data_IF_722352147402
#
_entry.id   IF_722352147402
#
_cell.length_a   1.000
_cell.length_b   1.000
_cell.length_c   1.000
_cell.angle_alpha   90.00
_cell.angle_beta   90.00
_cell.angle_gamma   90.00
#
_symmetry.space_group_name_H-M   'P 1'
#
loop_
_entity.id
_entity.type
_entity.pdbx_description
1 polymer ?
#
# COMPACT_ATOMS: atom_id res chain seq x y z
N UNK A 1 13.56 -33.36 -3.97
CA UNK A 1 13.28 -31.99 -4.28
C UNK A 1 12.41 -31.94 -5.27
N UNK A 2 11.29 -30.82 -4.33
CA UNK A 2 10.39 -30.31 -4.84
C UNK A 2 10.92 -28.86 -5.82
N UNK A 3 10.57 -28.82 -6.96
CA UNK A 3 10.89 -27.59 -7.86
C UNK A 3 10.13 -26.61 -7.10
N UNK A 4 10.09 -25.74 -6.24
CA UNK A 4 9.80 -24.31 -5.97
C UNK A 4 9.07 -23.68 -7.01
N UNK A 5 7.98 -23.73 -7.21
CA UNK A 5 7.08 -22.73 -8.33
C UNK A 5 7.65 -21.48 -8.08
N UNK A 6 8.15 -20.97 -9.53
CA UNK A 6 8.52 -19.41 -9.53
C UNK A 6 7.12 -19.15 -9.45
N UNK A 7 7.22 -18.23 -8.68
CA UNK A 7 6.30 -16.71 -8.93
C UNK A 7 6.74 -15.93 -9.98
N UNK A 8 5.97 -15.56 -10.85
CA UNK A 8 6.08 -15.11 -11.93
C UNK A 8 5.75 -13.20 -11.03
N UNK A 9 6.57 -12.55 -11.45
CA UNK A 9 5.95 -10.98 -10.76
C UNK A 9 5.34 -10.49 -11.61
N UNK A 10 4.39 -9.57 -11.39
CA UNK A 10 3.32 -9.37 -12.41
C UNK A 10 3.25 -7.78 -11.66
N UNK A 11 2.96 -6.72 -12.80
CA UNK A 11 2.20 -5.25 -12.40
C UNK A 11 0.95 -5.30 -12.45
N UNK A 12 -0.12 -5.12 -11.85
CA UNK A 12 -1.50 -4.77 -12.43
C UNK A 12 -1.86 -3.41 -12.01
N UNK A 13 -2.57 -2.96 -12.65
CA UNK A 13 -3.48 -1.55 -12.01
C UNK A 13 -4.51 -2.07 -11.26
N UNK A 14 -5.04 -1.64 -10.11
CA UNK A 14 -6.22 -2.14 -9.63
C UNK A 14 -7.22 -0.72 -9.93
N UNK A 15 -8.55 -1.20 -10.14
CA UNK A 15 -9.85 -0.85 -10.15
C UNK A 15 -10.03 0.21 -9.09
N UNK A 16 -11.24 0.82 -9.02
CA UNK A 16 -11.73 1.16 -8.05
C UNK A 16 -12.11 0.49 -6.51
N UNK A 17 -13.10 -0.06 -7.03
CA UNK A 17 -13.45 -1.51 -5.98
C UNK A 17 -12.55 -2.10 -5.50
N UNK A 18 -11.37 -2.78 -6.28
CA UNK A 18 -10.65 -3.73 -5.61
C UNK A 18 -9.44 -3.16 -4.89
N UNK A 19 -9.67 -1.53 -5.28
CA UNK A 19 -8.67 -0.63 -4.11
C UNK A 19 -9.29 -0.18 -2.66
N UNK A 20 -10.57 -0.17 -3.18
CA UNK A 20 -12.04 0.43 -2.17
C UNK A 20 -11.82 -0.86 -0.93
N UNK A 21 -12.19 -1.79 -1.25
CA UNK A 21 -12.27 -3.28 -0.77
C UNK A 21 -11.39 -3.58 0.10
N UNK A 22 -9.88 -3.56 -0.49
CA UNK A 22 -8.14 -4.21 0.15
C UNK A 22 -8.11 -2.41 1.33
N UNK A 23 -8.67 -1.05 0.87
CA UNK A 23 -8.69 -0.50 2.45
C UNK A 23 -9.35 -0.38 3.23
N UNK A 24 -10.49 -0.80 2.83
CA UNK A 24 -11.73 -0.71 3.84
C UNK A 24 -11.38 -1.26 5.11
N UNK A 25 -10.33 -2.69 5.01
CA UNK A 25 -9.64 -3.37 6.43
C UNK A 25 -8.89 -2.44 7.79
N UNK A 26 -8.54 -1.89 6.44
CA UNK A 26 -7.78 -0.85 7.41
C UNK A 26 -8.06 0.82 7.42
N UNK A 27 -8.92 1.04 7.29
CA UNK A 27 -9.72 2.33 7.65
C UNK A 27 -10.61 2.28 8.80
N UNK A 28 -11.13 1.11 8.40
CA UNK A 28 -12.63 0.75 9.43
C UNK A 28 -11.75 0.30 10.83
N UNK A 29 -10.67 -0.67 10.81
CA UNK A 29 -9.98 -0.47 12.31
C UNK A 29 -9.10 0.57 12.81
N UNK A 30 -8.39 1.92 11.75
CA UNK A 30 -8.42 2.67 12.42
C UNK A 30 -9.79 3.61 12.50
N UNK A 31 -10.38 3.42 12.83
CA UNK A 31 -11.53 4.43 12.47
C UNK A 31 -11.73 5.68 11.87
N UNK A 32 -11.17 5.51 10.87
CA UNK A 32 -11.61 6.56 9.53
C UNK A 32 -12.26 6.29 8.00
N UNK A 33 -13.38 5.35 8.29
CA UNK A 33 -13.98 5.05 6.84
C UNK A 33 -14.77 6.22 5.89
N UNK A 34 -14.78 7.22 7.02
CA UNK A 34 -15.56 8.24 6.33
C UNK A 34 -14.86 8.78 5.05
N UNK A 35 -13.49 8.68 5.45
CA UNK A 35 -12.37 9.11 4.18
C UNK A 35 -12.02 8.15 3.16
N UNK A 36 -12.22 7.44 3.55
CA UNK A 36 -12.06 6.14 2.74
C UNK A 36 -11.89 6.46 0.91
N UNK A 37 -13.18 7.22 0.68
CA UNK A 37 -13.62 7.33 -0.56
C UNK A 37 -12.49 8.96 -1.26
N UNK A 38 -12.96 9.29 -0.16
CA UNK A 38 -11.71 10.64 -0.58
C UNK A 38 -10.41 10.11 -1.02
N UNK A 39 -9.96 9.38 0.11
CA UNK A 39 -8.38 8.76 -0.10
C UNK A 39 -8.03 8.07 -1.37
N UNK A 40 -9.45 7.43 -1.90
CA UNK A 40 -9.51 6.97 -3.02
C UNK A 40 -9.09 7.40 -4.33
N UNK A 41 -10.20 8.87 -4.47
CA UNK A 41 -10.12 10.01 -5.75
C UNK A 41 -8.87 10.15 -5.92
N UNK A 42 -8.52 10.44 -7.17
CA UNK A 42 -7.52 11.17 -7.74
C UNK A 42 -6.45 10.69 -7.57
N UNK A 43 -6.07 9.17 -7.22
CA UNK A 43 -4.98 8.02 -7.05
C UNK A 43 -5.02 7.07 -7.83
N UNK A 44 -3.68 6.61 -8.48
CA UNK A 44 -3.41 5.60 -9.21
C UNK A 44 -3.12 4.18 -8.16
N UNK A 45 -3.62 3.16 -8.27
CA UNK A 45 -3.21 1.85 -7.32
C UNK A 45 -2.43 0.66 -8.16
N UNK A 46 -1.72 0.38 -8.13
CA UNK A 46 -0.74 -0.84 -8.69
C UNK A 46 -0.75 -1.96 -7.98
N UNK A 47 -0.67 -3.53 -7.84
CA UNK A 47 -0.15 -4.12 -7.45
C UNK A 47 1.01 -5.25 -7.97
N UNK A 48 2.15 -5.62 -6.99
CA UNK A 48 2.97 -6.26 -7.17
C UNK A 48 2.91 -7.19 -6.79
N UNK A 49 2.72 -8.49 -7.68
CA UNK A 49 2.33 -9.78 -7.18
C UNK A 49 3.62 -10.43 -7.11
N UNK A 50 4.10 -11.24 -5.93
CA UNK A 50 4.82 -12.32 -5.97
C UNK A 50 4.65 -13.08 -5.00
N UNK A 51 5.95 -13.42 -3.62
CA UNK A 51 5.54 -14.35 -2.83
C UNK A 51 4.33 -13.78 -1.47
N UNK A 52 4.17 -12.15 -1.73
CA UNK A 52 2.94 -11.44 -1.58
C UNK A 52 2.83 -10.19 -2.27
N UNK A 53 1.44 -9.90 -2.01
CA UNK A 53 0.90 -8.50 -2.80
C UNK A 53 1.08 -7.60 -1.85
N UNK A 54 1.83 -6.50 -2.83
CA UNK A 54 2.21 -5.52 -2.14
C UNK A 54 1.54 -4.30 -3.06
N UNK A 55 0.78 -3.19 -2.42
CA UNK A 55 0.04 -2.07 -3.29
C UNK A 55 0.67 -0.86 -3.43
N UNK A 56 0.99 -0.33 -4.57
CA UNK A 56 1.65 0.62 -4.23
C UNK A 56 0.81 1.92 -4.80
N UNK A 57 1.04 3.33 -3.91
CA UNK A 57 0.13 4.33 -4.64
C UNK A 57 0.88 5.07 -5.03
N UNK A 58 0.69 5.90 -6.06
CA UNK A 58 0.70 6.89 -7.21
C UNK A 58 -0.07 8.37 -7.18
N UNK A 59 0.43 9.76 -6.96
CA UNK A 59 -0.69 10.86 -7.18
C UNK A 59 -0.26 11.53 -8.58
N UNK A 60 0.46 10.68 -9.55
CA UNK A 60 0.20 11.52 -10.65
C UNK A 60 -0.42 10.36 -12.05
N UNK A 61 -0.32 11.55 -13.04
CA UNK A 61 -1.08 11.03 -13.74
C UNK A 61 -0.88 9.44 -14.33
N UNK A 62 -1.89 8.14 -14.74
CA UNK A 62 -1.57 7.17 -14.74
C UNK A 62 -1.10 6.86 -15.84
N UNK A 63 -0.99 7.70 -17.15
CA UNK A 63 -0.69 7.65 -18.73
C UNK A 63 0.96 7.81 -18.47
N UNK A 64 1.26 8.53 -18.15
CA UNK A 64 2.57 9.30 -17.76
C UNK A 64 3.21 8.06 -17.05
N UNK A 65 2.61 7.68 -15.77
CA UNK A 65 3.36 6.56 -15.54
C UNK A 65 3.69 5.33 -15.77
N UNK A 66 2.04 4.93 -16.52
CA UNK A 66 2.25 3.63 -17.37
C UNK A 66 3.35 3.48 -18.49
N UNK A 67 3.09 4.43 -18.84
CA UNK A 67 4.44 5.05 -20.38
C UNK A 67 5.95 5.12 -19.60
N UNK A 68 6.36 5.13 -18.67
CA UNK A 68 7.56 5.41 -18.00
C UNK A 68 7.81 3.81 -17.70
N UNK A 69 6.52 3.09 -16.58
CA UNK A 69 6.98 1.18 -16.59
C UNK A 69 7.58 0.65 -17.96
N UNK A 70 6.42 1.26 -19.28
CA UNK A 70 6.76 0.44 -20.42
C UNK A 70 7.90 0.87 -21.05
N UNK A 71 8.61 2.01 -20.94
CA UNK A 71 9.67 2.46 -20.98
C UNK A 71 10.84 1.56 -20.52
N UNK A 72 11.15 1.66 -19.41
CA UNK A 72 11.88 1.03 -18.08
C UNK A 72 11.40 -0.45 -18.73
N UNK A 73 10.52 -1.36 -18.53
CA UNK A 73 10.51 -2.65 -19.41
C UNK A 73 11.43 -2.88 -20.55
N UNK A 74 11.21 -1.74 -21.61
CA UNK A 74 11.42 -1.96 -22.82
C UNK A 74 13.05 -2.30 -23.11
N UNK A 75 13.83 -1.29 -21.76
CA UNK A 75 14.93 -1.11 -21.30
C UNK A 75 15.72 -2.61 -20.59
N UNK A 76 14.61 -3.44 -20.67
CA UNK A 76 15.07 -4.56 -19.47
C UNK A 76 15.18 -4.54 -17.70
N UNK A 77 14.12 -3.14 -17.66
CA UNK A 77 14.36 -2.93 -16.22
C UNK A 77 12.96 -3.12 -15.33
N UNK A 78 12.88 -3.91 -14.54
CA UNK A 78 11.70 -4.22 -13.66
C UNK A 78 11.82 -3.41 -12.56
N UNK A 79 11.29 -2.24 -12.51
CA UNK A 79 10.93 -1.89 -11.05
C UNK A 79 10.39 -2.79 -9.86
N UNK A 80 11.37 -2.65 -9.06
CA UNK A 80 10.59 -3.47 -7.72
C UNK A 80 9.53 -2.65 -6.81
N UNK A 81 9.79 -1.69 -7.41
CA UNK A 81 8.44 -0.56 -6.12
C UNK A 81 8.52 0.85 -7.39
N UNK A 82 6.95 1.16 -7.99
CA UNK A 82 7.16 2.00 -8.29
C UNK A 82 5.64 2.86 -7.54
N UNK A 83 6.08 4.33 -7.22
CA UNK A 83 5.18 4.91 -5.81
C UNK A 83 5.60 4.61 -4.51
N UNK A 84 4.39 4.76 -3.34
CA UNK A 84 4.41 4.92 -2.24
C UNK A 84 3.96 3.25 -1.71
N UNK A 85 4.83 2.54 -1.81
CA UNK A 85 3.78 1.27 -0.54
C UNK A 85 2.93 1.38 0.60
N UNK A 86 1.81 1.34 0.28
CA UNK A 86 1.11 1.51 1.20
C UNK A 86 0.31 -0.05 2.02
N UNK A 87 0.50 -1.27 0.93
CA UNK A 87 -0.05 -2.40 1.87
C UNK A 87 0.52 -3.62 1.29
N UNK A 88 0.16 -4.56 2.61
CA UNK A 88 1.10 -5.56 1.90
C UNK A 88 0.12 -6.93 2.50
N UNK A 89 -0.47 -7.74 1.15
CA UNK A 89 -1.28 -9.28 1.91
C UNK A 89 -0.78 -10.08 0.59
N UNK A 90 -1.29 -11.40 1.71
CA UNK A 90 -0.90 -12.79 0.51
C UNK A 90 -2.18 -13.06 0.38
N UNK A 91 -3.39 -13.08 1.20
CA UNK A 91 -4.98 -12.67 0.65
C UNK A 91 -5.66 -11.80 1.44
N UNK A 92 -6.81 -11.81 0.45
CA UNK A 92 -7.41 -10.61 0.67
C UNK A 92 -7.85 -10.46 2.21
N UNK A 93 -8.15 -11.66 2.56
CA UNK A 93 -8.67 -11.91 4.23
C UNK A 93 -7.82 -10.88 5.11
N UNK A 94 -6.36 -11.17 5.13
CA UNK A 94 -5.00 -10.52 6.00
C UNK A 94 -4.82 -9.23 4.94
N UNK A 95 -4.83 -7.95 5.07
CA UNK A 95 -4.60 -7.24 4.79
C UNK A 95 -3.75 -6.25 5.72
N UNK A 96 -2.41 -5.81 5.49
CA UNK A 96 -1.24 -5.07 6.73
C UNK A 96 -1.12 -3.91 5.39
N UNK A 97 -1.21 -2.73 6.91
CA UNK A 97 -1.01 -1.15 6.19
C UNK A 97 0.62 -1.69 6.13
N UNK A 98 1.39 -0.49 5.64
CA UNK A 98 2.80 -0.35 5.48
C UNK A 98 3.28 0.80 6.38
N UNK A 99 4.28 0.52 6.96
CA UNK A 99 4.94 1.86 7.45
C UNK A 99 5.36 3.45 6.68
N UNK A 100 5.45 3.47 5.68
CA UNK A 100 5.49 4.28 4.49
C UNK A 100 3.56 4.13 4.34
N UNK A 101 2.70 3.80 4.51
CA UNK A 101 1.39 4.29 4.74
C UNK A 101 0.81 4.72 6.18
N UNK A 102 1.43 5.14 7.44
CA UNK A 102 1.33 5.29 8.38
C UNK A 102 0.91 6.87 8.88
N UNK A 103 2.14 7.40 7.05
CA UNK A 103 2.46 8.71 7.22
C UNK A 103 0.65 9.51 6.80
N UNK A 104 0.51 8.75 5.49
CA UNK A 104 -1.27 9.52 5.44
C UNK A 104 -2.23 9.05 6.62
N UNK A 105 -2.38 7.61 7.22
CA UNK A 105 -3.16 7.21 7.92
C UNK A 105 -3.43 8.28 9.29
N UNK A 106 -2.04 8.64 10.02
CA UNK A 106 -2.00 9.84 11.35
C UNK A 106 -2.78 11.13 10.58
N UNK A 107 -3.46 11.64 10.05
CA UNK A 107 -3.44 12.83 9.18
C UNK A 107 -5.22 12.66 9.43
N UNK A 108 -5.34 11.48 9.05
CA UNK A 108 -6.77 11.02 8.53
C UNK A 108 -7.69 10.31 9.62
N UNK A 109 -6.79 9.06 10.29
CA UNK A 109 -7.68 8.44 11.00
C UNK A 109 -7.30 9.01 12.89
N UNK A 110 -8.35 9.15 13.57
CA UNK A 110 -8.69 9.32 14.90
C UNK A 110 -8.22 8.30 16.05
N UNK A 111 -8.29 6.83 15.30
CA UNK A 111 -7.52 6.06 16.48
C UNK A 111 -6.05 5.46 16.28
N UNK A 112 -5.07 6.51 16.96
CA UNK A 112 -3.91 6.68 17.07
C UNK A 112 -3.39 7.13 18.85
N UNK A 113 -2.37 6.45 19.31
CA UNK A 113 -1.28 6.22 20.19
C UNK A 113 -0.32 7.80 20.29
N UNK A 114 -0.53 8.71 20.60
CA UNK A 114 0.54 9.85 20.65
C UNK A 114 1.80 9.15 21.81
N UNK A 115 2.85 8.53 21.67
CA UNK A 115 3.37 8.79 22.90
C UNK A 115 4.57 10.01 22.93
N UNK A 116 4.35 10.47 23.67
CA UNK A 116 4.90 11.64 24.51
C UNK A 116 6.14 11.34 25.10
N UNK A 117 7.33 11.72 25.12
CA UNK A 117 8.72 11.43 25.43
C UNK A 117 9.11 11.45 26.97
N UNK A 118 8.77 12.77 27.55
CA UNK A 118 8.14 12.74 28.60
C UNK A 118 7.90 11.97 29.53
N UNK A 119 7.08 10.94 29.58
CA UNK A 119 6.20 9.90 30.12
C UNK A 119 7.37 9.16 30.20
N UNK A 120 7.76 8.38 29.34
CA UNK A 120 8.83 6.88 29.20
C UNK A 120 9.71 6.50 30.53
N UNK A 121 10.43 7.82 31.45
CA UNK A 121 11.78 7.74 31.80
C UNK A 121 10.94 7.06 33.41
N UNK A 122 9.43 6.75 33.90
CA UNK A 122 8.99 7.11 34.89
C UNK A 122 8.56 5.56 35.40
N UNK A 123 9.52 4.44 34.98
CA UNK A 123 9.48 2.86 35.66
C UNK A 123 10.82 1.82 35.30
N UNK A 124 11.44 2.50 35.50
CA UNK A 124 12.70 1.80 35.70
C UNK A 124 13.64 1.89 37.31
N UNK A 125 12.36 1.81 38.22
CA UNK A 125 12.90 1.69 39.64
C UNK A 125 12.04 0.99 40.35
#
# INVERSE_FOLDING_TARGET
>A
MSAGKRVKTSFDILNYEDIRQILFQIFDKYNCLNHLDDFVVNKTFFVLKEKFNQVFMIRDDIKKVSNFINDLSNLGFFPYSIGVPIVIYRDKSKVSPTIAFGKYLVNICSNKIIINDERILYKIT
#
